data_IF_812523732347
#
_entry.id   IF_812523732347
#
_cell.length_a   1.000
_cell.length_b   1.000
_cell.length_c   1.000
_cell.angle_alpha   90.00
_cell.angle_beta   90.00
_cell.angle_gamma   90.00
#
_symmetry.space_group_name_H-M   'P 1'
#
loop_
_entity.id
_entity.type
_entity.pdbx_description
1 polymer ?
#
# COMPACT_ATOMS: atom_id res chain seq x y z
N UNK A 1 -2.68 -6.25 -1.01
CA UNK A 1 -3.68 -5.65 -2.11
C UNK A 1 -3.51 -4.58 -2.98
N UNK A 2 -4.54 -4.31 -3.77
CA UNK A 2 -3.98 -3.39 -4.53
C UNK A 2 -5.86 -2.85 -5.11
N UNK A 3 -5.75 -1.81 -5.96
CA UNK A 3 -7.24 -1.26 -6.07
C UNK A 3 -7.02 -0.20 -7.74
N UNK A 4 -5.62 -0.09 -8.08
CA UNK A 4 -5.11 0.58 -9.51
C UNK A 4 -4.14 0.34 -10.32
N UNK A 5 -3.29 1.36 -10.05
CA UNK A 5 -1.88 1.16 -11.33
C UNK A 5 -1.35 0.19 -10.66
N UNK A 6 -1.34 -0.58 -9.75
CA UNK A 6 -0.41 -1.50 -9.46
C UNK A 6 1.63 -0.55 -9.05
N UNK A 7 2.14 0.83 -9.11
CA UNK A 7 3.15 1.22 -9.42
C UNK A 7 4.10 0.72 -8.22
N UNK A 8 3.21 0.79 -6.65
CA UNK A 8 4.05 0.17 -5.72
C UNK A 8 4.42 -1.18 -5.62
N UNK A 9 2.90 -1.74 -5.92
CA UNK A 9 3.64 -3.71 -6.50
C UNK A 9 4.45 -3.89 -7.31
N UNK A 10 4.43 -2.89 -7.99
CA UNK A 10 5.76 -3.40 -9.35
C UNK A 10 7.07 -3.31 -8.66
N UNK A 11 7.36 -2.42 -8.20
CA UNK A 11 8.13 -1.91 -7.57
C UNK A 11 8.73 -3.29 -6.14
N UNK A 12 7.52 -2.98 -5.25
CA UNK A 12 7.45 -4.77 -4.35
C UNK A 12 7.86 -6.10 -5.03
N UNK A 13 7.63 -6.29 -6.42
CA UNK A 13 7.53 -7.37 -7.05
C UNK A 13 8.93 -7.25 -7.49
N UNK A 14 9.37 -6.30 -7.90
CA UNK A 14 11.29 -6.58 -8.56
C UNK A 14 12.20 -6.39 -7.24
N UNK A 15 12.03 -5.82 -5.85
CA UNK A 15 12.84 -5.81 -5.09
C UNK A 15 12.48 -7.37 -4.35
N UNK A 16 11.50 -7.65 -4.22
CA UNK A 16 11.23 -9.56 -3.89
C UNK A 16 11.60 -10.37 -4.46
N UNK A 17 12.29 -10.49 -5.26
CA UNK A 17 13.12 -10.74 -6.33
C UNK A 17 15.32 -10.92 -6.17
N UNK A 18 14.67 -10.19 -5.63
CA UNK A 18 16.44 -10.18 -5.10
C UNK A 18 16.37 -10.98 -3.76
N UNK A 19 17.94 -11.94 -3.51
CA UNK A 19 17.92 -12.76 -2.52
C UNK A 19 18.15 -12.74 -1.15
N UNK A 20 18.57 -11.40 -0.83
CA UNK A 20 18.47 -10.47 0.31
C UNK A 20 17.18 -9.90 0.36
N UNK A 21 16.00 -10.03 -0.39
CA UNK A 21 15.01 -9.15 0.83
C UNK A 21 13.85 -10.16 1.36
N UNK A 22 13.78 -9.68 2.30
CA UNK A 22 13.14 -10.86 3.53
C UNK A 22 11.68 -11.17 3.12
N UNK A 23 11.27 -10.47 2.43
CA UNK A 23 9.82 -11.74 1.81
C UNK A 23 9.48 -11.81 0.61
N UNK A 24 9.18 -12.96 -0.18
CA UNK A 24 8.12 -13.41 -1.52
C UNK A 24 7.26 -12.99 -1.70
N UNK A 25 6.30 -12.64 -2.70
CA UNK A 25 4.89 -12.23 -3.16
C UNK A 25 4.40 -13.40 -3.64
N UNK A 26 3.67 -13.93 -2.50
CA UNK A 26 2.96 -15.40 -2.95
C UNK A 26 1.25 -15.19 -4.08
N UNK A 27 1.11 -13.83 -3.35
CA UNK A 27 -0.36 -13.76 -3.99
C UNK A 27 -0.48 -12.17 -4.02
N UNK A 28 -1.38 -12.06 -5.08
CA UNK A 28 -1.83 -10.34 -4.99
C UNK A 28 -3.45 -10.75 -5.27
N UNK A 29 -4.01 -9.74 -4.42
CA UNK A 29 -5.80 -9.52 -4.68
C UNK A 29 -6.36 -8.08 -4.58
N UNK A 30 -6.89 -8.15 -5.80
CA UNK A 30 -7.59 -6.76 -6.42
C UNK A 30 -9.18 -6.96 -5.84
N UNK A 31 -9.47 -5.76 -5.93
CA UNK A 31 -11.00 -5.52 -5.51
C UNK A 31 -11.60 -5.31 -6.50
N UNK A 32 -10.52 -5.04 -8.21
CA UNK A 32 -11.44 -4.36 -8.80
C UNK A 32 -10.33 -5.56 -10.00
N UNK A 33 -11.20 -5.82 -11.45
CA UNK A 33 -10.88 -6.64 -12.05
C UNK A 33 -10.18 -5.84 -13.64
N UNK A 34 -10.34 -4.15 -13.60
CA UNK A 34 -9.46 -3.51 -14.32
C UNK A 34 -8.26 -2.75 -13.58
N UNK A 35 -8.00 -3.46 -13.02
CA UNK A 35 -6.44 -2.53 -11.75
C UNK A 35 -5.63 -3.02 -12.89
N UNK A 36 -4.88 -2.39 -13.46
CA UNK A 36 -3.66 -2.61 -14.03
C UNK A 36 -3.05 -3.25 -13.46
N UNK A 37 -2.58 -3.16 -11.93
CA UNK A 37 -1.71 -3.86 -11.13
C UNK A 37 -1.76 -5.74 -11.76
N UNK A 38 -2.87 -6.18 -11.89
CA UNK A 38 -3.18 -7.15 -12.19
C UNK A 38 -2.15 -7.84 -13.45
N UNK A 39 -1.53 -6.95 -14.52
CA UNK A 39 -0.89 -6.86 -15.74
C UNK A 39 0.25 -7.40 -14.71
N UNK A 40 0.80 -7.12 -13.99
CA UNK A 40 2.27 -7.33 -13.35
C UNK A 40 1.87 -8.82 -12.53
N UNK A 41 0.99 -9.26 -12.14
CA UNK A 41 0.64 -10.54 -11.22
C UNK A 41 1.48 -11.94 -12.47
N UNK A 42 0.30 -11.30 -13.82
CA UNK A 42 0.91 -12.43 -15.02
C UNK A 42 1.93 -12.05 -15.49
N UNK A 43 2.77 -10.77 -15.30
CA UNK A 43 3.99 -10.79 -16.26
C UNK A 43 5.35 -11.45 -14.74
N UNK A 44 5.08 -11.44 -14.19
CA UNK A 44 5.73 -12.06 -13.10
C UNK A 44 5.52 -13.46 -12.62
N UNK A 45 4.83 -13.87 -13.34
CA UNK A 45 3.88 -15.26 -12.90
C UNK A 45 3.68 -15.40 -11.77
N UNK A 46 3.16 -14.09 -10.38
CA UNK A 46 2.53 -14.54 -9.41
C UNK A 46 0.84 -14.33 -9.04
N UNK A 47 0.54 -15.50 -8.37
CA UNK A 47 -0.52 -16.15 -8.15
C UNK A 47 -1.61 -14.91 -7.61
N UNK A 48 -2.67 -14.71 -8.47
CA UNK A 48 -3.67 -13.63 -8.24
C UNK A 48 -5.26 -13.81 -8.01
N UNK A 49 -5.92 -13.02 -7.04
CA UNK A 49 -7.09 -13.44 -7.05
C UNK A 49 -7.72 -11.80 -7.37
N UNK A 50 -8.70 -11.77 -7.87
CA UNK A 50 -10.10 -11.05 -8.04
C UNK A 50 -11.57 -11.27 -6.86
N UNK A 51 -11.45 -10.07 -6.25
CA UNK A 51 -12.94 -10.65 -5.27
C UNK A 51 -13.39 -8.80 -5.53
N UNK A 52 -14.54 -8.99 -5.88
CA UNK A 52 -15.91 -8.00 -6.24
C UNK A 52 -15.82 -7.46 -4.73
N UNK A 53 -15.53 -6.15 -4.52
CA UNK A 53 -16.02 -5.46 -3.58
C UNK A 53 -17.91 -5.27 -3.42
N UNK A 54 -18.84 -5.80 -3.61
CA UNK A 54 -19.99 -5.82 -3.83
C UNK A 54 -20.60 -5.28 -2.51
N UNK A 55 -19.90 -6.33 -0.97
CA UNK A 55 -20.21 -5.67 0.56
C UNK A 55 -18.68 -5.63 0.77
N UNK A 56 -18.35 -5.44 1.84
CA UNK A 56 -16.85 -5.46 2.57
C UNK A 56 -16.80 -6.31 3.08
N UNK A 57 -18.05 -7.35 3.57
CA UNK A 57 -18.13 -8.40 4.36
C UNK A 57 -17.90 -9.72 3.39
N UNK A 58 -18.31 -9.47 2.12
CA UNK A 58 -18.01 -10.26 0.98
C UNK A 58 -16.84 -10.33 0.46
N UNK A 59 -15.88 -9.09 0.58
CA UNK A 59 -14.69 -8.93 -0.48
C UNK A 59 -13.55 -10.03 1.12
N UNK A 60 -14.11 -9.78 2.22
CA UNK A 60 -13.23 -9.63 3.46
C UNK A 60 -12.87 -11.01 4.19
N UNK A 61 -13.96 -11.97 3.55
CA UNK A 61 -14.33 -13.30 4.63
C UNK A 61 -13.49 -14.29 3.19
N UNK A 62 -14.18 -13.32 1.43
CA UNK A 62 -13.14 -14.29 0.45
C UNK A 62 -12.16 -14.26 0.83
N UNK A 63 -10.97 -12.89 1.24
CA UNK A 63 -9.70 -12.82 1.42
C UNK A 63 -8.61 -13.72 2.47
N UNK A 64 -9.87 -13.35 3.91
CA UNK A 64 -9.36 -14.15 4.50
C UNK A 64 -9.32 -15.91 4.51
N UNK A 65 -10.26 -16.09 3.61
CA UNK A 65 -10.39 -17.84 3.19
C UNK A 65 -8.88 -18.10 2.61
N UNK A 66 -8.42 -17.38 1.51
CA UNK A 66 -7.42 -17.28 0.61
C UNK A 66 -6.56 -17.03 1.04
N UNK A 67 -6.18 -16.23 1.98
CA UNK A 67 -5.04 -15.55 2.71
C UNK A 67 -4.66 -16.91 3.69
N UNK A 68 -5.58 -17.29 4.61
CA UNK A 68 -5.48 -19.08 5.15
C UNK A 68 -5.01 -19.87 4.16
N UNK A 69 -5.99 -20.56 3.49
CA UNK A 69 -5.21 -21.35 2.47
C UNK A 69 -4.18 -21.50 1.82
N UNK A 70 -3.41 -20.32 1.65
CA UNK A 70 -1.82 -20.17 1.26
C UNK A 70 -0.89 -19.94 2.27
N UNK A 71 -1.43 -19.96 3.44
CA UNK A 71 -0.41 -19.66 5.06
C UNK A 71 0.34 -18.19 4.36
N UNK A 72 -0.67 -17.57 4.28
CA UNK A 72 -0.18 -15.53 4.19
C UNK A 72 0.51 -15.44 5.64
N UNK A 73 1.11 -14.89 5.67
CA UNK A 73 1.53 -14.41 7.34
C UNK A 73 1.96 -12.58 7.14
N UNK A 74 1.95 -12.05 5.96
CA UNK A 74 2.49 -11.16 6.15
C UNK A 74 1.38 -10.10 4.71
N UNK A 75 0.83 -8.93 5.13
CA UNK A 75 -0.23 -8.37 4.00
C UNK A 75 0.43 -6.78 4.08
N UNK A 76 1.06 -6.75 2.17
CA UNK A 76 1.41 -5.30 2.07
C UNK A 76 -0.49 -4.69 1.33
N UNK A 77 -0.42 -3.65 1.67
CA UNK A 77 -1.46 -2.68 0.79
C UNK A 77 -1.21 -1.57 0.34
N UNK A 78 -0.42 -1.80 -1.12
CA UNK A 78 -0.17 -1.18 -2.32
C UNK A 78 -0.98 -0.42 -2.90
N UNK A 79 -1.58 0.67 -2.75
CA UNK A 79 -2.32 1.46 -3.46
C UNK A 79 -3.70 0.47 -3.43
N UNK A 80 -4.37 -0.08 -2.00
CA UNK A 80 -5.82 -0.40 -2.18
C UNK A 80 -6.38 0.36 -1.71
N UNK A 81 -7.62 1.24 -2.46
CA UNK A 81 -8.00 1.59 -1.80
C UNK A 81 -9.42 2.01 -1.24
N UNK A 82 -9.94 0.97 -0.25
CA UNK A 82 -10.96 0.16 0.62
C UNK A 82 -9.98 0.26 2.02
N UNK A 83 -11.11 0.62 3.19
CA UNK A 83 -10.99 -0.01 4.38
C UNK A 83 -10.98 -0.46 4.97
N UNK A 84 -10.03 -1.65 5.24
CA UNK A 84 -10.62 -3.21 6.23
C UNK A 84 -10.65 -2.75 7.57
N UNK A 85 -12.24 -3.52 8.03
CA UNK A 85 -12.93 -3.90 8.90
C UNK A 85 -12.12 -4.23 10.07
N UNK A 86 -12.35 -3.64 11.25
CA UNK A 86 -12.12 -4.24 12.62
C UNK A 86 -11.98 -6.06 12.35
N UNK A 87 -12.95 -6.33 11.75
CA UNK A 87 -12.86 -7.86 11.82
C UNK A 87 -12.01 -8.82 10.91
N UNK A 88 -11.80 -7.89 9.77
CA UNK A 88 -10.53 -8.54 9.06
C UNK A 88 -9.28 -8.27 9.62
N UNK A 89 -9.21 -7.09 10.35
CA UNK A 89 -7.60 -7.36 10.79
C UNK A 89 -7.28 -7.72 11.97
N UNK A 90 -8.88 -8.41 13.04
CA UNK A 90 -8.38 -9.29 13.93
C UNK A 90 -8.66 -10.78 13.51
N UNK A 91 -8.72 -11.14 12.38
CA UNK A 91 -8.89 -12.17 12.14
C UNK A 91 -7.82 -12.67 11.05
N UNK A 92 -7.28 -11.90 10.40
CA UNK A 92 -5.73 -11.84 9.84
C UNK A 92 -4.88 -12.03 10.46
N UNK A 93 -4.44 -11.94 12.03
CA UNK A 93 -3.47 -11.89 13.26
C UNK A 93 -2.25 -11.37 12.93
N UNK A 94 -1.98 -11.12 11.30
CA UNK A 94 -0.32 -11.18 11.28
C UNK A 94 -0.47 -9.44 10.66
N UNK A 95 0.51 -9.09 10.57
CA UNK A 95 1.52 -7.60 10.51
C UNK A 95 0.38 -7.58 8.98
N UNK A 96 -0.06 -6.14 8.68
CA UNK A 96 -0.26 -5.50 7.67
C UNK A 96 -0.32 -4.21 7.43
N UNK A 97 1.01 -3.63 6.35
CA UNK A 97 1.19 -2.36 6.35
C UNK A 97 0.25 -1.62 5.22
N UNK A 98 0.39 -0.17 5.20
CA UNK A 98 0.34 0.16 3.89
C UNK A 98 1.19 1.74 3.79
N UNK A 99 1.27 1.86 2.28
CA UNK A 99 1.88 3.01 2.04
C UNK A 99 1.41 4.13 2.18
N UNK A 100 1.11 5.29 2.47
CA UNK A 100 0.26 6.84 2.64
C UNK A 100 0.80 7.94 1.75
N UNK A 101 0.91 8.35 0.91
CA UNK A 101 1.21 9.44 -0.04
C UNK A 101 1.44 10.97 0.80
N UNK A 102 1.53 11.11 1.87
CA UNK A 102 1.31 12.03 2.92
C UNK A 102 2.43 11.70 4.64
N UNK A 103 2.90 13.02 5.15
CA UNK A 103 3.32 13.01 6.54
C UNK A 103 2.54 12.91 7.59
N UNK A 104 2.20 11.51 8.12
CA UNK A 104 1.02 11.10 8.68
C UNK A 104 1.93 11.92 10.03
N UNK A 105 0.71 12.10 10.58
CA UNK A 105 -0.81 12.25 11.03
C UNK A 105 -1.33 13.16 9.94
N UNK A 106 -0.58 13.85 9.22
CA UNK A 106 -1.48 15.08 8.56
C UNK A 106 -1.99 14.42 6.80
N UNK A 107 -2.76 14.82 6.65
CA UNK A 107 -3.58 14.57 5.59
C UNK A 107 -3.82 13.38 5.84
N UNK A 108 -4.39 12.43 6.02
CA UNK A 108 -5.08 11.03 6.24
C UNK A 108 -6.26 11.30 4.55
N UNK A 109 -6.38 10.12 4.39
CA UNK A 109 -7.15 9.19 3.43
C UNK A 109 -6.62 9.95 1.60
N UNK A 110 -8.00 10.13 0.95
CA UNK A 110 -7.82 10.51 -0.07
C UNK A 110 -7.47 12.00 -0.56
N UNK A 111 -6.71 12.54 -2.40
CA UNK A 111 -6.58 13.28 -2.50
C UNK A 111 -5.50 13.98 -1.67
N UNK A 112 -4.52 13.66 -1.00
CA UNK A 112 -3.34 13.95 -0.23
C UNK A 112 -2.68 15.25 -1.01
N UNK A 113 -2.31 15.22 -1.84
CA UNK A 113 -1.52 15.88 -2.72
C UNK A 113 -1.78 17.23 -3.01
N UNK A 114 -3.59 17.50 -3.47
CA UNK A 114 -4.59 18.45 -3.51
C UNK A 114 -4.52 19.47 -2.08
N UNK A 115 -4.46 18.56 -1.01
CA UNK A 115 -5.29 19.13 0.02
C UNK A 115 -3.28 19.64 0.73
N UNK A 116 -2.56 19.07 0.39
CA UNK A 116 -0.86 19.60 0.87
C UNK A 116 -0.41 21.52 0.30
N UNK A 117 -1.17 20.92 -0.99
CA UNK A 117 -0.74 22.14 -1.84
C UNK A 117 -1.49 23.46 -1.82
N UNK A 118 -2.90 23.02 -1.12
CA UNK A 118 -4.10 23.79 -0.97
C UNK A 118 -3.60 24.12 0.46
N UNK A 119 -3.39 23.81 1.25
CA UNK A 119 -2.77 24.53 2.64
C UNK A 119 -1.56 25.07 2.56
N UNK A 120 -0.72 25.09 1.42
CA UNK A 120 0.72 25.65 1.13
C UNK A 120 1.31 25.13 1.62
N UNK A 121 1.41 23.82 2.10
CA UNK A 121 2.54 23.23 3.21
C UNK A 121 4.23 23.82 2.64
N UNK A 122 5.20 23.41 3.66
CA UNK A 122 6.56 23.89 3.14
C UNK A 122 6.96 22.08 2.45
N UNK A 123 5.99 21.42 3.20
CA UNK A 123 6.66 20.02 3.10
C UNK A 123 5.88 18.76 2.90
N UNK A 124 5.92 18.04 2.51
CA UNK A 124 5.20 16.45 2.27
C UNK A 124 6.32 15.49 2.18
N UNK A 125 5.20 14.52 2.06
CA UNK A 125 6.13 13.10 1.96
C UNK A 125 4.87 11.76 1.73
N UNK A 126 5.71 10.83 2.17
CA UNK A 126 5.34 9.44 2.32
C UNK A 126 5.02 8.37 3.73
N UNK A 127 4.36 8.36 4.28
CA UNK A 127 4.41 7.29 5.76
C UNK A 127 4.05 5.56 5.29
N UNK A 128 4.93 4.96 5.70
CA UNK A 128 4.31 3.21 6.05
C UNK A 128 4.46 3.37 7.14
N UNK A 129 2.99 2.46 7.39
CA UNK A 129 2.46 2.46 8.80
C UNK A 129 1.68 1.18 8.87
N UNK A 130 1.93 0.60 10.22
CA UNK A 130 0.43 -0.62 10.56
C UNK A 130 -0.23 -0.11 10.06
N UNK A 131 -1.27 -1.05 9.41
CA UNK A 131 -2.97 -0.70 9.79
C UNK A 131 -3.85 -1.31 10.53
N UNK A 132 -4.31 -0.02 11.38
CA UNK A 132 -5.32 -0.07 12.41
C UNK A 132 -6.52 -0.17 11.93
N UNK A 133 -7.94 -0.04 12.77
CA UNK A 133 -8.59 0.21 12.39
C UNK A 133 -9.30 1.49 12.16
N UNK A 134 -8.81 2.17 12.32
CA UNK A 134 -9.09 3.69 12.45
C UNK A 134 -7.88 4.04 10.80
N UNK A 135 -8.68 4.73 9.85
CA UNK A 135 -8.09 5.18 8.49
C UNK A 135 -6.75 6.16 8.99
N UNK A 136 -5.46 5.34 9.25
CA UNK A 136 -4.29 5.73 8.10
C UNK A 136 -3.67 6.30 9.67
N UNK A 137 -4.05 5.43 10.41
CA UNK A 137 -3.62 6.21 12.19
C UNK A 137 -2.97 4.99 13.16
N UNK A 138 -2.45 3.93 12.27
CA UNK A 138 -1.58 2.54 12.92
C UNK A 138 -0.22 3.44 13.37
N UNK A 139 0.64 2.37 14.15
CA UNK A 139 2.18 2.78 14.26
C UNK A 139 2.73 3.02 12.87
N UNK A 140 3.72 4.33 13.06
CA UNK A 140 4.11 4.16 11.89
C UNK A 140 5.51 3.64 11.68
N UNK A 141 5.99 2.75 10.54
CA UNK A 141 7.33 2.84 10.68
C UNK A 141 8.64 3.10 9.84
N UNK A 142 8.17 3.64 9.04
CA UNK A 142 8.79 4.72 8.45
C UNK A 142 8.41 5.81 7.35
N UNK A 143 8.87 7.20 7.55
CA UNK A 143 8.55 8.61 6.78
C UNK A 143 9.95 9.15 5.90
N UNK A 144 9.45 9.39 4.60
CA UNK A 144 10.09 10.54 3.83
C UNK A 144 9.56 12.01 3.83
N UNK A 145 10.15 12.66 4.50
CA UNK A 145 9.89 13.79 4.03
C UNK A 145 10.76 14.38 2.71
N UNK A 146 9.77 15.08 1.92
CA UNK A 146 9.83 15.97 0.79
C UNK A 146 9.78 17.64 0.86
N UNK A 147 10.50 17.98 0.30
CA UNK A 147 10.01 19.46 0.26
C UNK A 147 9.19 19.67 -1.34
N UNK A 148 8.58 20.74 -0.81
CA UNK A 148 7.67 20.87 -1.42
C UNK A 148 7.97 22.23 -2.66
N UNK A 149 8.51 22.18 -4.28
CA UNK A 149 8.99 23.42 -5.19
C UNK A 149 8.14 24.79 -5.26
N UNK A 150 8.31 25.71 -5.42
CA UNK A 150 8.30 26.33 -6.35
C UNK A 150 7.21 26.21 -7.34
N UNK A 151 5.95 26.65 -7.41
CA UNK A 151 5.24 25.85 -8.57
C UNK A 151 4.61 24.53 -8.91
N UNK A 152 5.12 23.63 -8.20
CA UNK A 152 4.76 22.30 -7.54
C UNK A 152 3.17 22.32 -8.18
N UNK A 153 2.96 21.20 -9.39
CA UNK A 153 1.21 21.17 -9.70
C UNK A 153 0.95 19.78 -8.74
N UNK A 154 -0.22 19.12 -8.59
CA UNK A 154 -0.45 17.65 -8.15
C UNK A 154 -0.12 16.57 -9.09
N UNK A 155 0.39 16.78 -9.70
CA UNK A 155 0.56 15.51 -10.83
C UNK A 155 2.39 15.73 -10.76
N UNK A 156 2.81 16.78 -10.84
CA UNK A 156 4.52 16.51 -10.50
C UNK A 156 4.83 16.44 -9.24
N UNK A 157 4.11 16.75 -7.84
CA UNK A 157 4.38 16.08 -6.39
C UNK A 157 4.15 14.86 -6.42
N UNK A 158 2.84 14.48 -7.08
CA UNK A 158 2.24 12.67 -6.66
C UNK A 158 3.49 12.08 -7.58
N UNK A 159 4.27 12.67 -8.82
CA UNK A 159 5.18 11.89 -9.20
C UNK A 159 6.20 11.78 -8.51
N UNK A 160 6.84 12.93 -7.76
CA UNK A 160 7.99 13.06 -7.12
C UNK A 160 8.16 11.84 -5.87
N UNK A 161 6.88 12.28 -5.43
CA UNK A 161 6.45 11.60 -3.62
C UNK A 161 6.54 10.05 -4.18
N UNK A 162 5.59 9.19 -5.22
CA UNK A 162 5.78 7.98 -5.93
C UNK A 162 6.92 7.02 -5.95
N UNK A 163 7.98 8.06 -6.63
CA UNK A 163 9.73 8.02 -6.45
C UNK A 163 9.84 7.40 -5.04
N UNK A 164 9.63 8.06 -4.13
CA UNK A 164 9.83 8.08 -2.61
C UNK A 164 9.37 6.49 -1.80
N UNK A 165 7.71 6.60 -2.23
CA UNK A 165 7.49 5.63 -1.89
C UNK A 165 7.72 4.10 -2.44
N UNK A 166 8.00 4.31 -3.66
CA UNK A 166 8.98 2.41 -3.77
C UNK A 166 9.80 2.52 -3.43
N UNK A 167 10.71 3.05 -2.48
CA UNK A 167 12.33 3.34 -2.31
C UNK A 167 11.37 3.30 -0.24
N UNK A 168 10.60 3.62 -0.18
CA UNK A 168 10.47 3.82 1.72
C UNK A 168 9.86 2.16 1.76
N UNK A 169 8.59 2.25 0.97
CA UNK A 169 8.34 0.61 1.21
C UNK A 169 8.84 -0.45 1.44
N UNK A 170 9.93 -0.76 0.63
CA UNK A 170 11.06 -1.49 0.54
C UNK A 170 12.14 -1.71 1.86
N UNK A 171 12.45 -0.36 2.15
CA UNK A 171 12.93 -0.46 2.92
C UNK A 171 12.12 -0.07 4.87
N UNK A 172 11.12 -0.01 4.93
CA UNK A 172 10.16 -0.55 5.92
C UNK A 172 9.73 -2.11 5.78
N UNK A 173 9.84 -2.69 4.82
CA UNK A 173 9.63 -4.13 4.58
C UNK A 173 10.93 -4.71 5.35
N UNK A 174 12.09 -3.83 4.87
CA UNK A 174 13.47 -5.02 5.25
C UNK A 174 13.50 -4.40 6.47
N UNK A 175 13.11 -3.34 7.83
CA UNK A 175 13.76 -2.97 8.93
C UNK A 175 12.44 -3.78 9.73
N UNK A 176 11.26 -4.16 9.47
CA UNK A 176 10.03 -5.05 9.89
C UNK A 176 11.19 -6.74 10.09
N UNK A 177 11.80 -7.56 9.46
CA UNK A 177 12.50 -8.65 9.17
C UNK A 177 13.79 -8.76 9.67
N UNK A 178 14.52 -7.58 9.76
CA UNK A 178 16.02 -7.87 10.29
C UNK A 178 15.71 -7.61 11.83
#
# INVERSE_FOLDING_TARGET
FISGSGSNLKSLIKNSRNYNFPIKINLIISNNTNAYGLKYAKKYNIPYKFYSYKSRNFFERNCLKELKKRKIKFLCLAGFMKVLSKYFIKNFRYKIINIHPSLLPKFKGLDTHRKVLENKEKYTGCTVHYVSSKLDSGNIILQKKILIRKNETVNTLKKRVLKQEHKLYSKAIISIFR
#
